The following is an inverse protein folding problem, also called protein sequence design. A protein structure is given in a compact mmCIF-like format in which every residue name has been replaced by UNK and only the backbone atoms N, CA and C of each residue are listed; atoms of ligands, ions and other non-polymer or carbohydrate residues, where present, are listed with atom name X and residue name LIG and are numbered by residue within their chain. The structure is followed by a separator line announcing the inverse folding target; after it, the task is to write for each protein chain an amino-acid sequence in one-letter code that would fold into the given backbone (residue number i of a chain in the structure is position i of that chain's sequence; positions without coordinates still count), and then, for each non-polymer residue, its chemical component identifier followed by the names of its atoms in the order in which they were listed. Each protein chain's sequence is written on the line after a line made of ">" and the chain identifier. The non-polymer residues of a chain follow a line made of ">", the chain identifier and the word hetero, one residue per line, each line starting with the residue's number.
data_IF_546570480430
#
_entry.id   IF_546570480430
#
_cell.length_a   1.000
_cell.length_b   1.000
_cell.length_c   1.000
_cell.angle_alpha   90.00
_cell.angle_beta   90.00
_cell.angle_gamma   90.00
#
_symmetry.space_group_name_H-M   'P 1'
#
loop_
_entity.id
_entity.type
_entity.pdbx_description
1 polymer ?
#
# COMPACT_ATOMS: atom_id res chain seq x y z
N UNK A 1 -9.96 45.42 -23.38
CA UNK A 1 -10.10 44.58 -21.90
C UNK A 1 -11.01 44.90 -20.90
N UNK A 2 -11.95 44.25 -20.56
CA UNK A 2 -12.66 44.86 -19.36
C UNK A 2 -11.67 44.71 -17.85
N UNK A 3 -12.03 46.54 -17.44
CA UNK A 3 -11.58 46.61 -16.70
C UNK A 3 -12.05 47.14 -15.25
N UNK A 4 -12.09 46.98 -13.61
CA UNK A 4 -12.86 46.89 -13.09
C UNK A 4 -12.07 47.72 -11.89
N UNK A 5 -13.16 48.67 -11.20
CA UNK A 5 -12.73 49.17 -9.89
C UNK A 5 -13.11 48.23 -8.91
N UNK A 6 -12.09 47.56 -7.75
CA UNK A 6 -12.55 46.96 -6.39
C UNK A 6 -12.57 48.10 -5.50
N UNK A 7 -13.11 47.98 -4.46
CA UNK A 7 -13.57 48.16 -3.14
C UNK A 7 -13.60 47.48 -1.77
N UNK A 8 -12.46 47.88 -1.39
CA UNK A 8 -12.48 47.39 0.12
C UNK A 8 -12.80 48.41 1.37
N UNK A 9 -13.73 47.72 1.87
CA UNK A 9 -14.35 48.52 2.86
C UNK A 9 -13.83 48.11 4.63
N UNK A 10 -13.03 48.72 5.36
CA UNK A 10 -12.80 48.63 6.94
C UNK A 10 -11.11 48.55 5.86
N UNK A 11 -10.66 49.06 5.37
CA UNK A 11 -8.89 49.14 5.17
C UNK A 11 -8.44 50.23 5.98
N UNK A 12 -7.53 49.65 6.62
CA UNK A 12 -6.66 50.62 7.17
C UNK A 12 -5.11 51.11 6.72
N UNK A 13 -4.65 51.96 6.86
CA UNK A 13 -3.37 52.53 6.25
C UNK A 13 -2.35 51.77 6.21
N UNK A 14 -2.41 50.23 6.76
CA UNK A 14 -1.50 49.25 6.54
C UNK A 14 -2.06 48.14 6.36
N UNK A 15 -3.27 48.39 5.20
CA UNK A 15 -3.74 47.54 4.52
C UNK A 15 -3.19 46.90 3.11
N UNK A 16 -2.92 45.56 2.99
CA UNK A 16 -2.14 45.34 1.81
C UNK A 16 -3.52 44.24 0.99
N UNK A 17 -3.47 44.28 0.13
CA UNK A 17 -4.18 44.06 -1.39
C UNK A 17 -3.18 42.83 -2.19
N UNK A 18 -2.92 41.62 -1.96
CA UNK A 18 -2.62 40.69 -3.46
C UNK A 18 -3.51 40.27 -3.93
N UNK A 19 -3.08 40.25 -4.89
CA UNK A 19 -3.83 39.26 -6.48
C UNK A 19 -3.27 37.67 -6.50
N UNK A 20 -3.93 37.17 -5.55
CA UNK A 20 -3.21 35.34 -5.32
C UNK A 20 -4.22 34.59 -6.45
N UNK A 21 -4.47 34.66 -7.79
CA UNK A 21 -5.10 34.09 -8.62
C UNK A 21 -3.80 32.93 -9.42
N UNK A 22 -2.81 33.48 -9.51
CA UNK A 22 -1.44 32.74 -9.17
C UNK A 22 -1.36 33.06 -7.69
N UNK A 23 -1.28 31.26 -7.52
CA UNK A 23 -0.71 31.51 -5.61
C UNK A 23 0.85 31.43 -5.62
N UNK A 24 1.59 30.82 -6.76
CA UNK A 24 2.92 30.65 -6.87
C UNK A 24 3.63 32.01 -7.09
N UNK A 25 2.73 33.28 -7.74
CA UNK A 25 3.14 34.28 -8.35
C UNK A 25 2.15 35.98 -7.78
N UNK A 26 1.91 36.04 -6.24
CA UNK A 26 0.98 36.78 -5.93
C UNK A 26 1.66 38.21 -6.10
N UNK A 27 0.87 39.33 -6.87
CA UNK A 27 1.06 40.51 -6.99
C UNK A 27 0.29 41.74 -5.71
N UNK A 28 1.24 42.43 -5.76
CA UNK A 28 0.60 43.32 -4.58
C UNK A 28 -0.21 44.50 -5.31
N UNK A 29 -1.46 44.56 -5.34
CA UNK A 29 -2.10 45.67 -5.85
C UNK A 29 -2.26 46.85 -5.42
N UNK A 30 -1.62 47.73 -6.50
CA UNK A 30 -1.53 49.64 -5.78
C UNK A 30 -2.85 49.58 -6.16
N UNK A 31 -3.59 50.71 -4.84
CA UNK A 31 -4.07 51.25 -4.81
C UNK A 31 -4.76 52.50 -3.89
N UNK A 32 -5.76 53.15 -3.83
CA UNK A 32 -5.87 54.62 -2.88
C UNK A 32 -6.94 54.11 -2.18
N UNK A 33 -5.96 54.38 -0.54
CA UNK A 33 -6.96 54.89 0.67
C UNK A 33 -7.57 56.12 0.71
N UNK A 34 -8.83 55.96 0.69
CA UNK A 34 -9.70 56.84 1.36
C UNK A 34 -10.76 56.71 2.27
N UNK A 35 -10.02 57.76 3.21
CA UNK A 35 -10.83 57.56 4.68
C UNK A 35 -10.50 56.05 5.05
N UNK A 36 -11.97 54.84 5.02
CA UNK A 36 -11.73 53.25 5.22
C UNK A 36 -12.00 52.81 4.00
N UNK A 37 -11.95 53.06 2.98
CA UNK A 37 -12.59 52.64 1.96
C UNK A 37 -10.69 52.00 1.22
N UNK A 38 -10.01 51.37 0.60
CA UNK A 38 -8.95 51.08 -0.74
C UNK A 38 -9.55 50.57 -1.60
N UNK A 39 -9.43 51.50 -2.44
CA UNK A 39 -9.83 51.36 -4.09
C UNK A 39 -8.50 50.74 -5.19
N UNK A 40 -8.49 49.90 -5.81
CA UNK A 40 -7.71 49.03 -6.74
C UNK A 40 -8.45 49.00 -8.07
N UNK A 41 -7.44 48.96 -9.42
CA UNK A 41 -8.01 48.63 -10.65
C UNK A 41 -7.26 47.65 -10.89
N UNK A 42 -7.92 46.52 -11.73
CA UNK A 42 -7.75 45.48 -12.18
C UNK A 42 -8.05 44.54 -13.60
N UNK A 43 -7.72 43.97 -14.05
CA UNK A 43 -8.40 43.49 -15.83
C UNK A 43 -9.22 42.48 -14.89
N UNK A 44 -10.46 42.88 -15.23
CA UNK A 44 -11.84 41.71 -15.31
C UNK A 44 -12.12 40.52 -16.15
N UNK A 45 -11.02 40.14 -16.90
CA UNK A 45 -10.92 39.24 -18.26
C UNK A 45 -11.25 37.79 -17.70
N UNK A 46 -10.93 37.42 -16.57
CA UNK A 46 -10.96 35.97 -15.98
C UNK A 46 -11.43 36.65 -14.60
N UNK A 47 -11.70 35.27 -13.67
CA UNK A 47 -12.19 35.08 -12.29
C UNK A 47 -10.93 35.45 -11.74
N UNK A 48 -10.91 36.15 -10.82
CA UNK A 48 -9.69 36.47 -9.44
C UNK A 48 -9.70 36.37 -8.04
N UNK A 49 -8.57 36.17 -7.68
CA UNK A 49 -8.82 35.86 -6.26
C UNK A 49 -8.04 37.22 -5.90
N UNK A 50 -8.62 37.65 -4.95
CA UNK A 50 -7.74 38.40 -3.98
C UNK A 50 -7.65 37.91 -2.52
N UNK A 51 -6.58 38.15 -1.77
CA UNK A 51 -6.38 38.77 0.18
C UNK A 51 -5.96 40.03 0.26
N UNK A 52 -6.46 40.39 1.36
CA UNK A 52 -6.23 41.54 2.40
C UNK A 52 -6.23 41.50 3.60
N UNK A 53 -5.35 41.93 4.44
CA UNK A 53 -4.10 41.90 5.39
C UNK A 53 -3.20 43.10 5.44
N UNK A 54 -3.33 43.12 7.45
CA UNK A 54 -2.83 44.14 7.55
C UNK A 54 -1.52 43.36 8.13
N UNK A 55 -0.23 44.61 7.61
CA UNK A 55 1.27 44.15 8.38
C UNK A 55 1.51 43.71 9.34
N UNK A 56 0.75 43.75 10.73
CA UNK A 56 0.91 43.32 11.74
C UNK A 56 0.44 41.96 11.96
N UNK A 57 -0.37 41.07 11.29
CA UNK A 57 -1.05 39.84 10.86
C UNK A 57 -0.04 38.99 10.82
N UNK A 58 1.19 38.96 10.15
CA UNK A 58 2.01 38.15 9.49
C UNK A 58 1.87 37.07 10.47
N UNK A 59 1.89 35.83 9.60
CA UNK A 59 2.51 34.86 10.81
C UNK A 59 4.49 34.61 10.82
N UNK A 60 4.69 34.48 11.60
CA UNK A 60 6.27 34.21 11.41
C UNK A 60 6.64 32.66 11.24
N UNK A 61 7.68 32.47 10.57
CA UNK A 61 8.24 31.09 10.39
C UNK A 61 8.79 30.99 11.66
N UNK A 62 8.93 29.46 12.07
CA UNK A 62 9.84 28.90 13.55
C UNK A 62 10.91 28.20 13.01
N UNK A 63 11.94 28.87 13.71
CA UNK A 63 13.11 28.31 12.51
C UNK A 63 13.78 26.88 13.21
N UNK A 64 13.60 25.80 12.73
CA UNK A 64 13.96 24.38 13.70
C UNK A 64 15.04 24.36 13.34
N UNK A 65 16.17 24.44 12.33
CA UNK A 65 17.23 24.13 12.27
C UNK A 65 18.26 24.22 11.00
N UNK A 66 19.16 23.76 10.81
CA UNK A 66 19.82 23.04 9.75
C UNK A 66 19.78 21.86 9.42
N UNK A 67 19.30 21.50 8.20
CA UNK A 67 18.72 20.11 7.58
C UNK A 67 19.99 19.46 6.94
N UNK A 68 20.67 18.40 7.14
CA UNK A 68 21.70 17.76 6.72
C UNK A 68 22.06 18.12 5.38
N UNK A 69 22.79 18.26 4.36
CA UNK A 69 23.35 18.27 3.13
C UNK A 69 22.92 16.74 2.42
N UNK A 70 22.10 16.62 1.57
CA UNK A 70 21.95 15.44 0.71
C UNK A 70 21.68 16.03 -0.37
N UNK A 71 21.98 15.09 -1.79
CA UNK A 71 21.54 14.81 -2.90
C UNK A 71 20.99 13.28 -3.55
N UNK A 72 19.76 13.32 -3.53
CA UNK A 72 18.93 12.18 -4.05
C UNK A 72 18.87 12.44 -5.54
N UNK A 73 18.66 13.80 -5.72
CA UNK A 73 18.60 13.52 -7.07
C UNK A 73 20.24 13.52 -7.82
N UNK A 74 21.76 13.43 -7.13
CA UNK A 74 22.43 12.67 -7.79
C UNK A 74 22.25 11.26 -7.29
N UNK A 75 21.08 10.69 -6.77
CA UNK A 75 21.55 9.33 -6.47
C UNK A 75 21.43 8.42 -8.31
N UNK A 76 22.69 7.20 -8.17
CA UNK A 76 22.83 6.33 -9.18
C UNK A 76 21.54 5.71 -9.40
N UNK A 77 21.82 5.01 -10.60
CA UNK A 77 20.12 3.87 -11.10
C UNK A 77 19.91 2.57 -10.34
N UNK A 78 18.83 2.50 -9.94
CA UNK A 78 18.67 1.46 -8.54
C UNK A 78 17.87 0.77 -8.94
N UNK A 79 17.78 -0.99 -8.84
CA UNK A 79 16.37 -1.88 -8.85
C UNK A 79 15.50 -1.56 -7.99
N UNK A 80 16.04 -1.47 -6.66
CA UNK A 80 14.74 -1.28 -5.68
C UNK A 80 15.27 0.03 -4.45
N UNK A 81 13.93 0.64 -4.78
CA UNK A 81 13.84 1.73 -3.57
C UNK A 81 13.55 1.21 -2.14
N UNK A 82 13.60 1.74 -1.18
CA UNK A 82 12.91 1.66 0.21
C UNK A 82 12.57 2.82 0.16
N UNK A 83 11.63 3.42 1.23
CA UNK A 83 11.33 4.85 1.07
C UNK A 83 10.97 4.34 2.93
N UNK A 84 11.46 4.73 4.25
CA UNK A 84 11.29 3.94 5.10
C UNK A 84 10.92 5.84 6.16
N UNK A 85 9.97 5.45 7.48
CA UNK A 85 10.48 6.36 8.22
C UNK A 85 11.48 6.81 9.08
N UNK A 86 12.21 8.10 9.43
CA UNK A 86 13.58 7.73 9.96
C UNK A 86 13.42 7.33 11.03
N UNK A 87 12.74 6.62 12.09
CA UNK A 87 12.62 5.62 13.34
C UNK A 87 12.77 4.42 12.80
N UNK A 88 12.69 3.70 11.61
CA UNK A 88 12.82 2.32 10.99
C UNK A 88 13.66 2.01 10.00
N UNK A 89 14.34 3.50 9.50
CA UNK A 89 15.81 3.74 8.64
C UNK A 89 16.65 2.66 8.79
N UNK A 90 16.85 2.45 9.97
CA UNK A 90 17.98 1.59 10.65
C UNK A 90 18.01 0.05 10.18
N UNK A 91 16.88 -0.38 10.45
CA UNK A 91 16.12 -2.02 9.97
C UNK A 91 15.72 -1.89 8.35
N UNK A 92 15.26 -0.97 7.26
CA UNK A 92 15.59 -0.95 6.27
C UNK A 92 16.71 -0.70 5.37
N UNK A 93 17.75 -0.11 6.19
CA UNK A 93 19.04 0.29 5.92
C UNK A 93 19.73 -1.60 6.01
N UNK A 94 19.34 -2.37 6.82
CA UNK A 94 19.72 -3.93 7.07
C UNK A 94 18.69 -4.66 5.76
N UNK A 95 17.66 -4.53 5.78
CA UNK A 95 17.21 -5.03 4.64
C UNK A 95 17.75 -4.83 3.29
N UNK A 96 18.01 -3.48 3.25
CA UNK A 96 19.12 -3.45 1.63
C UNK A 96 20.27 -4.01 1.66
N UNK A 97 21.32 -4.01 2.81
CA UNK A 97 22.43 -4.43 2.42
C UNK A 97 22.54 -5.54 2.58
N UNK A 98 21.09 -6.56 3.25
CA UNK A 98 20.91 -7.81 2.69
C UNK A 98 20.62 -8.50 1.14
N UNK A 99 19.23 -7.64 0.78
CA UNK A 99 19.64 -7.51 -0.81
C UNK A 99 20.78 -7.30 -1.93
N UNK A 100 21.72 -6.03 -1.64
CA UNK A 100 22.57 -6.30 -2.52
C UNK A 100 23.83 -7.37 -1.66
N UNK A 101 23.91 -7.92 -0.96
CA UNK A 101 24.72 -9.13 -0.42
C UNK A 101 24.62 -10.44 -1.31
N UNK A 102 22.91 -10.69 -1.23
CA UNK A 102 22.67 -11.80 -1.31
C UNK A 102 21.68 -12.28 -2.43
N UNK A 103 21.11 -11.04 -3.09
CA UNK A 103 20.51 -11.10 -4.21
C UNK A 103 21.03 -10.51 -5.75
N UNK A 104 22.05 -9.77 -5.33
CA UNK A 104 22.69 -8.64 -6.42
C UNK A 104 21.66 -7.84 -7.41
N UNK A 105 21.08 -7.18 -6.39
CA UNK A 105 20.28 -6.22 -6.30
C UNK A 105 21.13 -4.37 -5.67
N UNK A 106 20.68 -3.63 -6.84
CA UNK A 106 21.18 -2.40 -6.54
C UNK A 106 19.97 -1.83 -5.99
N UNK A 107 20.46 -1.38 -4.65
CA UNK A 107 19.19 -0.86 -3.75
C UNK A 107 19.63 0.41 -2.81
N UNK A 108 18.33 1.60 -3.13
CA UNK A 108 18.78 2.97 -2.45
C UNK A 108 17.61 2.94 -1.09
N UNK A 109 18.26 3.21 0.08
CA UNK A 109 17.02 3.01 1.28
C UNK A 109 17.05 4.90 2.21
N UNK A 110 15.87 5.30 1.79
CA UNK A 110 16.05 6.65 2.47
C UNK A 110 15.23 6.79 3.21
N UNK A 111 15.38 7.53 4.00
CA UNK A 111 13.92 8.63 4.73
C UNK A 111 12.77 9.46 4.31
N UNK A 112 11.59 8.94 4.34
CA UNK A 112 10.45 9.90 4.15
C UNK A 112 11.12 11.62 4.08
N UNK A 113 11.65 12.01 5.26
CA UNK A 113 12.44 13.51 5.44
C UNK A 113 13.51 13.51 4.36
N UNK A 114 13.96 12.99 3.65
CA UNK A 114 15.08 13.32 2.67
C UNK A 114 14.16 13.08 1.51
N UNK A 115 13.08 12.41 1.09
CA UNK A 115 12.45 12.33 0.62
C UNK A 115 11.42 13.63 0.08
N UNK A 116 10.88 14.12 1.49
CA UNK A 116 10.40 15.38 1.36
C UNK A 116 11.09 16.26 1.35
N UNK A 117 12.25 16.35 1.64
CA UNK A 117 13.42 18.08 1.65
C UNK A 117 13.15 18.16 -0.46
N UNK A 118 13.80 17.17 -0.83
CA UNK A 118 13.81 17.15 -2.06
C UNK A 118 12.57 17.15 -3.41
N UNK A 119 11.51 16.35 -3.23
CA UNK A 119 10.40 16.32 -4.07
C UNK A 119 9.51 16.91 -3.28
N UNK A 120 8.88 17.28 -2.11
CA UNK A 120 7.85 17.60 -1.58
C UNK A 120 8.27 19.13 -1.19
N UNK A 121 9.40 19.80 -1.12
CA UNK A 121 9.52 21.08 -0.80
C UNK A 121 9.77 21.29 0.66
N UNK A 122 9.77 20.17 1.36
CA UNK A 122 9.79 20.28 2.82
C UNK A 122 8.78 19.75 3.61
N UNK A 123 7.50 19.44 2.83
CA UNK A 123 6.20 19.11 3.34
C UNK A 123 6.31 17.44 3.41
N UNK A 124 5.35 16.53 4.56
CA UNK A 124 5.35 15.48 3.95
C UNK A 124 3.87 15.49 3.22
N UNK A 125 4.11 14.63 1.79
CA UNK A 125 3.81 14.24 0.21
C UNK A 125 3.88 13.01 0.28
N UNK A 126 2.27 12.44 -0.12
CA UNK A 126 2.56 10.88 -0.88
C UNK A 126 3.15 11.21 -2.50
N UNK A 127 2.91 12.51 -3.22
CA UNK A 127 3.26 13.21 -4.55
C UNK A 127 5.02 12.96 -4.35
N UNK A 128 5.50 13.90 -3.46
CA UNK A 128 7.06 13.87 -3.56
C UNK A 128 7.43 12.08 -3.35
N UNK A 129 6.81 10.90 -2.64
CA UNK A 129 7.40 9.20 -2.95
C UNK A 129 7.68 9.32 -4.36
N UNK A 130 6.14 9.13 -4.64
CA UNK A 130 6.50 9.15 -6.37
C UNK A 130 6.83 9.76 -7.51
N UNK A 131 7.28 10.90 -7.20
CA UNK A 131 8.40 11.79 -7.81
C UNK A 131 9.58 11.27 -7.55
N UNK A 132 9.97 10.81 -6.71
CA UNK A 132 11.28 10.73 -6.33
C UNK A 132 11.47 8.92 -6.75
N UNK A 133 10.66 8.28 -6.94
CA UNK A 133 10.89 7.00 -7.75
C UNK A 133 10.47 7.18 -9.39
N UNK A 134 9.55 8.20 -9.63
CA UNK A 134 9.64 8.33 -11.40
C UNK A 134 10.75 8.88 -11.90
N UNK A 135 11.85 9.87 -10.63
CA UNK A 135 12.62 10.43 -11.27
C UNK A 135 13.76 9.13 -12.03
N UNK A 136 14.14 7.70 -11.21
CA UNK A 136 14.96 6.91 -11.16
C UNK A 136 13.85 6.03 -12.92
N UNK A 137 12.67 5.83 -12.92
CA UNK A 137 11.81 6.09 -14.02
C UNK A 137 12.52 6.62 -15.21
N UNK A 138 12.39 7.96 -15.30
CA UNK A 138 12.27 8.87 -16.46
C UNK A 138 13.56 8.70 -17.07
N UNK A 139 14.82 8.90 -15.89
CA UNK A 139 16.13 9.00 -16.41
C UNK A 139 17.04 7.23 -17.08
N UNK A 140 16.07 6.40 -16.99
CA UNK A 140 16.36 5.24 -17.24
C UNK A 140 16.12 4.98 -18.40
N UNK A 141 14.65 5.61 -18.78
CA UNK A 141 14.17 5.75 -20.40
C UNK A 141 13.99 4.40 -20.91
N UNK A 142 14.66 4.49 -22.08
CA UNK A 142 14.55 3.00 -22.73
C UNK A 142 15.47 1.83 -22.33
N UNK A 143 16.18 2.21 -21.31
CA UNK A 143 17.41 1.30 -20.81
C UNK A 143 16.42 0.36 -19.67
N UNK A 144 16.00 -0.57 -20.18
CA UNK A 144 15.25 -1.11 -18.76
C UNK A 144 15.86 -2.09 -17.73
N UNK A 145 17.49 -1.93 -18.33
CA UNK A 145 18.28 -2.59 -17.35
C UNK A 145 18.82 -2.31 -16.40
N UNK A 146 18.18 -0.69 -16.02
CA UNK A 146 17.98 0.80 -15.32
C UNK A 146 17.07 0.82 -14.69
N UNK A 147 15.82 0.73 -15.18
CA UNK A 147 14.49 1.02 -14.83
C UNK A 147 14.56 0.15 -12.84
N UNK A 148 14.02 0.83 -12.42
CA UNK A 148 13.51 0.42 -10.75
C UNK A 148 12.78 -0.43 -10.75
N UNK A 149 12.64 -1.90 -10.52
CA UNK A 149 11.85 -2.81 -10.87
C UNK A 149 10.89 -3.03 -8.80
N UNK A 150 11.54 -2.32 -8.24
CA UNK A 150 10.72 -2.59 -6.57
C UNK A 150 10.67 -1.07 -5.95
N UNK A 151 9.47 -0.99 -5.45
CA UNK A 151 9.54 0.12 -3.97
C UNK A 151 9.15 -0.53 -2.92
N UNK A 152 9.76 -0.33 -1.59
CA UNK A 152 9.02 -0.40 -0.41
C UNK A 152 8.88 0.58 0.48
N UNK A 153 7.75 0.51 0.79
CA UNK A 153 6.95 1.66 1.49
C UNK A 153 6.98 0.53 2.98
N UNK A 154 8.40 1.25 3.91
CA UNK A 154 8.79 0.92 4.94
C UNK A 154 7.87 1.54 6.39
N UNK A 155 7.17 1.61 6.75
CA UNK A 155 6.13 2.10 7.78
C UNK A 155 4.72 2.02 7.85
N UNK A 156 3.87 1.98 8.80
CA UNK A 156 2.44 2.19 8.97
C UNK A 156 1.98 3.49 8.16
N UNK A 157 0.63 3.52 7.33
CA UNK A 157 -0.11 4.63 6.95
C UNK A 157 -1.07 4.87 7.76
N UNK A 158 -2.01 6.01 7.24
CA UNK A 158 -2.99 6.31 8.08
C UNK A 158 -4.03 7.25 7.13
N UNK A 159 -5.15 7.00 7.18
CA UNK A 159 -6.52 8.00 6.55
C UNK A 159 -5.84 9.54 6.95
N UNK A 160 -5.85 9.42 8.24
CA UNK A 160 -5.44 10.72 8.71
C UNK A 160 -4.21 11.54 8.92
N UNK A 161 -3.79 11.97 7.38
CA UNK A 161 -2.66 12.68 7.01
C UNK A 161 -2.40 13.59 7.80
N UNK A 162 -2.98 14.56 8.22
CA UNK A 162 -3.38 15.31 9.34
C UNK A 162 -3.22 15.59 10.74
N UNK A 163 -2.94 14.03 10.97
CA UNK A 163 -1.98 13.50 12.34
C UNK A 163 -3.47 14.16 13.44
N UNK A 164 -4.59 14.14 13.36
CA UNK A 164 -5.62 14.59 14.26
C UNK A 164 -6.27 13.77 15.05
N UNK A 165 -6.10 11.97 14.71
CA UNK A 165 -6.52 11.29 15.58
C UNK A 165 -5.41 10.69 17.39
N UNK A 166 -5.78 10.56 17.70
CA UNK A 166 -4.80 10.46 19.16
C UNK A 166 -4.33 8.64 18.99
N UNK A 167 -2.55 8.89 18.66
CA UNK A 167 -1.82 7.28 18.72
C UNK A 167 -1.73 7.05 17.05
N UNK A 168 -1.92 8.16 15.88
CA UNK A 168 -1.78 7.73 14.92
C UNK A 168 -0.29 7.56 14.50
N UNK A 169 -0.10 6.59 13.30
CA UNK A 169 0.86 5.92 12.95
C UNK A 169 1.29 6.25 11.30
N UNK A 170 0.55 7.47 10.43
CA UNK A 170 0.80 7.83 9.58
C UNK A 170 2.37 7.81 9.09
N UNK A 171 3.43 6.86 9.48
CA UNK A 171 4.65 6.87 9.27
C UNK A 171 4.89 7.35 7.48
N UNK A 172 4.86 6.30 6.88
CA UNK A 172 5.05 6.61 5.59
C UNK A 172 3.31 6.46 4.79
N UNK A 173 3.42 7.56 4.05
CA UNK A 173 1.55 7.65 4.13
C UNK A 173 1.40 6.86 2.53
N UNK A 174 -0.28 6.92 2.49
CA UNK A 174 -0.67 6.00 1.14
C UNK A 174 -1.32 7.02 0.28
N UNK A 175 -1.71 6.35 -0.89
CA UNK A 175 -3.05 7.49 -1.44
C UNK A 175 -4.52 6.84 -0.84
N UNK A 176 -5.52 8.16 -0.53
CA UNK A 176 -6.83 7.60 -0.16
C UNK A 176 -7.83 8.34 -1.43
N UNK A 177 -8.38 7.46 -1.86
CA UNK A 177 -9.60 8.53 -3.07
C UNK A 177 -10.54 9.00 -2.29
N UNK A 178 -11.16 9.83 -3.02
CA UNK A 178 -11.84 11.19 -2.69
C UNK A 178 -13.67 10.87 -2.34
N UNK A 179 -13.57 9.38 -2.35
CA UNK A 179 -14.76 8.93 -1.83
C UNK A 179 -14.93 8.19 -0.63
N UNK A 180 -14.15 9.03 0.23
CA UNK A 180 -14.32 8.36 1.56
C UNK A 180 -15.80 8.16 2.54
N UNK A 181 -16.73 8.59 2.09
CA UNK A 181 -18.08 8.25 2.27
C UNK A 181 -18.45 6.92 2.05
N UNK A 182 -18.49 6.40 0.47
CA UNK A 182 -18.90 5.77 0.19
C UNK A 182 -18.05 4.31 0.55
N UNK A 183 -18.60 3.03 0.98
CA UNK A 183 -17.44 2.07 1.41
C UNK A 183 -17.83 1.12 0.35
N UNK A 184 -18.42 1.19 -1.00
CA UNK A 184 -18.05 0.34 -1.97
C UNK A 184 -17.00 1.48 -3.18
N UNK A 185 -16.77 2.85 -2.93
CA UNK A 185 -16.12 3.04 -4.17
C UNK A 185 -14.47 4.09 -2.90
N UNK A 186 -14.74 3.97 -2.07
CA UNK A 186 -13.84 4.01 -0.88
C UNK A 186 -12.46 3.56 -1.14
N UNK A 187 -11.18 3.52 -1.23
CA UNK A 187 -9.80 2.77 -1.50
C UNK A 187 -8.29 3.33 -0.62
N UNK A 188 -7.95 2.65 0.06
CA UNK A 188 -5.98 3.37 0.08
C UNK A 188 -5.46 2.29 -1.05
N UNK A 189 -4.51 2.57 -1.36
CA UNK A 189 -3.29 2.29 -2.55
C UNK A 189 -2.18 2.81 -2.37
N UNK A 190 -1.48 1.37 -2.62
CA UNK A 190 0.15 1.64 -2.94
C UNK A 190 0.37 2.21 -4.21
N UNK A 191 -0.74 1.82 -5.45
CA UNK A 191 -0.43 1.38 -6.62
C UNK A 191 -0.33 2.65 -7.27
N UNK A 192 -0.50 3.84 -6.92
CA UNK A 192 0.21 5.41 -6.99
C UNK A 192 0.81 5.41 -6.88
N UNK A 193 2.26 5.10 -6.03
CA UNK A 193 3.68 5.04 -5.85
C UNK A 193 4.24 4.38 -7.35
N UNK A 194 3.77 3.18 -7.85
CA UNK A 194 3.95 2.91 -9.48
C UNK A 194 3.27 2.93 -10.48
N UNK A 195 2.40 4.19 -10.50
CA UNK A 195 2.08 4.86 -11.97
C UNK A 195 2.88 5.93 -11.83
N UNK A 196 3.73 5.84 -13.14
CA UNK A 196 5.27 6.74 -13.18
C UNK A 196 4.96 6.75 -14.98
N UNK A 197 4.31 6.49 -15.79
CA UNK A 197 3.83 7.56 -17.10
C UNK A 197 3.01 8.61 -16.67
N UNK A 198 3.46 9.45 -17.34
CA UNK A 198 2.79 11.18 -17.62
C UNK A 198 1.54 10.76 -17.33
N UNK A 199 0.84 10.22 -18.58
CA UNK A 199 -0.07 9.45 -18.94
C UNK A 199 -1.11 9.08 -17.66
N UNK A 200 -0.47 8.40 -16.48
CA UNK A 200 -1.30 7.43 -15.76
C UNK A 200 -2.22 8.10 -14.58
N UNK A 201 -2.88 7.71 -14.21
CA UNK A 201 -4.30 7.99 -13.38
C UNK A 201 -4.92 7.31 -12.37
N UNK A 202 -4.53 7.25 -11.45
CA UNK A 202 -5.10 6.58 -10.20
C UNK A 202 -6.72 5.86 -10.34
N UNK A 203 -7.21 7.34 -10.68
CA UNK A 203 -8.75 7.58 -10.68
C UNK A 203 -9.12 6.58 -12.17
N UNK A 204 -8.54 6.54 -12.92
CA UNK A 204 -9.08 6.04 -14.18
C UNK A 204 -9.75 4.87 -14.74
N UNK A 205 -11.08 5.23 -15.41
CA UNK A 205 -11.91 3.75 -15.46
C UNK A 205 -11.21 2.94 -16.53
N UNK A 206 -10.77 4.31 -17.65
CA UNK A 206 -10.45 3.42 -19.04
C UNK A 206 -9.49 4.53 -19.53
N UNK A 207 -8.36 4.55 -20.61
CA UNK A 207 -8.28 3.26 -20.51
C UNK A 207 -7.48 3.27 -19.06
N UNK A 208 -7.16 1.94 -18.33
CA UNK A 208 -6.55 1.48 -17.16
C UNK A 208 -5.18 2.01 -16.86
N UNK A 209 -4.47 2.26 -16.16
CA UNK A 209 -3.31 2.77 -15.75
C UNK A 209 -2.67 1.00 -15.25
N UNK A 210 -1.15 0.96 -16.07
CA UNK A 210 -0.75 0.17 -15.73
C UNK A 210 0.62 0.15 -14.52
N UNK A 211 0.96 -1.04 -13.16
CA UNK A 211 2.01 -0.74 -12.68
C UNK A 211 3.41 -0.66 -13.47
N UNK A 212 4.16 0.32 -13.30
CA UNK A 212 5.67 0.10 -13.92
C UNK A 212 6.92 -0.54 -13.26
N UNK A 213 6.00 -0.46 -11.40
CA UNK A 213 7.18 -1.34 -10.91
C UNK A 213 6.36 -1.92 -9.87
N UNK A 214 7.15 -3.11 -9.21
CA UNK A 214 5.91 -3.78 -7.77
C UNK A 214 6.25 -3.21 -7.04
N UNK A 215 5.30 -3.34 -6.10
CA UNK A 215 5.38 -2.53 -4.68
C UNK A 215 4.99 -3.13 -4.14
N UNK A 216 5.40 -3.01 -2.32
CA UNK A 216 4.79 -3.47 -1.14
C UNK A 216 5.37 -2.59 0.01
N UNK A 217 4.24 -3.40 1.14
CA UNK A 217 4.46 -2.09 2.00
C UNK A 217 4.72 -3.26 3.34
N UNK A 218 5.61 -2.94 4.66
CA UNK A 218 5.49 -3.39 5.58
C UNK A 218 5.31 -2.44 6.75
N UNK A 219 3.36 -2.02 6.82
CA UNK A 219 2.96 -1.41 7.91
C UNK A 219 3.61 -1.39 9.16
N UNK A 220 5.09 -1.21 9.49
CA UNK A 220 5.47 -1.50 11.16
C UNK A 220 5.15 -0.30 11.64
N UNK A 221 4.49 -0.15 13.06
CA UNK A 221 4.70 1.13 13.66
C UNK A 221 5.84 1.41 14.70
N UNK A 222 6.59 0.27 14.72
CA UNK A 222 7.62 0.13 15.86
C UNK A 222 8.70 -0.50 15.47
N UNK A 223 10.39 -0.04 16.01
CA UNK A 223 11.25 -0.46 15.35
C UNK A 223 10.97 -2.21 15.57
N UNK A 224 10.54 -2.30 16.83
CA UNK A 224 10.73 -3.88 16.80
C UNK A 224 9.71 -4.54 15.88
N UNK A 225 8.43 -4.14 15.90
CA UNK A 225 7.75 -5.15 14.29
C UNK A 225 8.96 -4.73 13.30
N UNK A 226 9.22 -3.69 12.85
CA UNK A 226 10.39 -3.52 11.62
C UNK A 226 11.15 -4.72 11.74
N UNK A 227 12.14 -4.78 12.79
CA UNK A 227 13.09 -5.48 13.35
C UNK A 227 12.36 -7.03 12.79
N UNK A 228 11.73 -7.16 13.53
CA UNK A 228 10.74 -9.09 13.47
C UNK A 228 10.74 -9.15 11.50
N UNK A 229 10.10 -8.58 10.91
CA UNK A 229 9.66 -8.28 9.63
C UNK A 229 10.61 -8.68 9.05
N UNK A 230 11.87 -7.85 9.12
CA UNK A 230 13.22 -8.31 8.26
C UNK A 230 13.96 -9.31 9.13
N UNK A 231 14.10 -9.84 9.96
CA UNK A 231 14.36 -11.19 10.51
C UNK A 231 13.70 -11.86 9.65
N UNK A 232 12.33 -12.30 9.79
CA UNK A 232 11.66 -13.01 9.20
C UNK A 232 12.12 -12.80 7.46
N UNK A 233 12.54 -12.26 6.95
CA UNK A 233 12.61 -12.04 5.33
C UNK A 233 13.82 -12.91 5.10
N UNK A 234 15.15 -12.34 6.48
CA UNK A 234 16.69 -12.86 6.07
C UNK A 234 16.66 -14.10 6.89
N UNK A 235 15.37 -14.74 7.56
CA UNK A 235 15.67 -15.88 8.10
C UNK A 235 14.57 -17.03 7.05
N UNK A 236 13.62 -16.47 5.93
CA UNK A 236 13.12 -17.19 4.81
C UNK A 236 13.98 -18.09 4.18
N UNK A 237 15.58 -17.46 3.89
CA UNK A 237 16.96 -17.67 3.20
C UNK A 237 17.69 -18.40 3.68
N UNK A 238 17.58 -18.37 5.10
CA UNK A 238 18.29 -19.40 5.55
C UNK A 238 17.82 -21.00 5.03
N UNK A 239 18.94 -21.74 5.01
CA UNK A 239 18.86 -23.07 5.12
C UNK A 239 17.70 -23.90 6.06
N UNK A 240 17.69 -23.65 7.05
CA UNK A 240 16.57 -23.64 8.24
C UNK A 240 14.91 -23.87 7.58
N UNK A 241 14.66 -22.73 6.41
CA UNK A 241 13.23 -22.19 5.85
C UNK A 241 13.29 -23.38 4.89
N UNK A 242 14.34 -24.38 4.37
CA UNK A 242 13.87 -24.86 3.25
C UNK A 242 13.65 -26.34 3.92
N UNK A 243 12.28 -27.26 2.41
CA UNK A 243 11.75 -28.35 3.30
C UNK A 243 10.68 -28.85 2.34
N UNK A 244 9.79 -29.70 2.25
CA UNK A 244 8.90 -30.44 1.88
C UNK A 244 7.80 -29.35 1.32
N UNK A 245 7.54 -28.82 2.59
CA UNK A 245 6.41 -27.76 2.69
C UNK A 245 6.01 -26.80 1.52
N UNK A 246 7.15 -26.12 1.11
CA UNK A 246 7.10 -25.51 0.18
C UNK A 246 7.03 -26.18 -1.34
N UNK A 247 6.91 -27.26 -1.29
CA UNK A 247 6.11 -28.06 -2.21
C UNK A 247 4.03 -28.18 -2.03
N UNK A 248 3.88 -27.34 -1.15
CA UNK A 248 2.64 -27.47 -0.60
C UNK A 248 1.92 -26.62 -0.76
N UNK A 249 0.35 -26.05 -1.66
CA UNK A 249 -0.51 -25.29 -1.19
C UNK A 249 -1.58 -25.67 -1.02
N UNK A 250 -1.75 -24.69 0.15
CA UNK A 250 -3.56 -24.89 0.94
C UNK A 250 -4.65 -24.15 0.40
N UNK A 251 -5.61 -24.79 -0.33
CA UNK A 251 -7.09 -24.05 -0.57
C UNK A 251 -7.74 -24.17 0.64
N UNK A 252 -8.29 -22.93 0.64
CA UNK A 252 -9.15 -23.06 1.87
C UNK A 252 -10.64 -21.96 1.36
N UNK A 253 -11.89 -22.71 1.26
CA UNK A 253 -12.96 -21.90 0.59
C UNK A 253 -14.27 -22.13 1.75
N UNK A 254 -14.69 -21.05 2.05
CA UNK A 254 -16.13 -20.45 3.14
C UNK A 254 -17.33 -21.33 1.98
N UNK A 255 -18.55 -21.32 2.67
CA UNK A 255 -19.65 -22.85 2.11
C UNK A 255 -20.67 -21.85 1.69
N UNK A 256 -21.05 -20.29 2.40
CA UNK A 256 -21.54 -19.01 1.66
C UNK A 256 -21.69 -18.92 0.54
N UNK A 257 -22.78 -18.47 -0.41
CA UNK A 257 -22.79 -18.06 -1.30
C UNK A 257 -22.67 -19.01 -2.99
N UNK A 258 -23.54 -19.92 -2.57
CA UNK A 258 -24.19 -21.16 -3.49
C UNK A 258 -22.77 -21.53 -4.26
N UNK A 259 -21.85 -22.19 -3.66
CA UNK A 259 -20.60 -22.65 -3.96
C UNK A 259 -19.62 -21.95 -4.52
N UNK A 260 -20.10 -20.49 -4.84
CA UNK A 260 -18.88 -19.33 -5.51
C UNK A 260 -17.49 -19.64 -5.09
N UNK A 261 -17.10 -19.31 -3.91
CA UNK A 261 -16.14 -19.65 -3.29
C UNK A 261 -15.27 -21.25 -3.37
N UNK A 262 -15.94 -22.12 -3.34
CA UNK A 262 -15.39 -23.43 -3.57
C UNK A 262 -15.44 -23.53 -4.92
N UNK A 263 -15.89 -23.24 -5.77
CA UNK A 263 -15.85 -23.19 -7.31
C UNK A 263 -14.65 -22.43 -7.60
N UNK A 264 -14.17 -21.35 -6.76
CA UNK A 264 -13.22 -20.56 -7.36
C UNK A 264 -11.59 -21.84 -6.86
N UNK A 265 -11.85 -21.85 -5.53
CA UNK A 265 -10.89 -22.90 -4.92
C UNK A 265 -10.37 -23.86 -5.76
N UNK A 266 -11.43 -24.74 -6.31
CA UNK A 266 -11.75 -25.67 -7.05
C UNK A 266 -10.75 -25.45 -9.08
N UNK A 267 -11.23 -24.01 -8.74
CA UNK A 267 -10.19 -23.41 -10.41
C UNK A 267 -9.01 -23.48 -10.25
N UNK A 268 -8.53 -22.87 -8.97
CA UNK A 268 -7.24 -22.87 -8.58
C UNK A 268 -6.22 -23.99 -8.50
N UNK A 269 -7.28 -25.20 -8.05
CA UNK A 269 -6.61 -26.49 -7.83
C UNK A 269 -6.23 -26.98 -9.30
N UNK A 270 -7.07 -26.93 -10.00
CA UNK A 270 -6.98 -27.27 -11.75
C UNK A 270 -6.02 -26.84 -12.07
N UNK A 271 -5.97 -25.21 -12.12
CA UNK A 271 -4.42 -24.71 -12.99
C UNK A 271 -3.00 -25.08 -12.13
N UNK A 272 -3.23 -25.18 -10.07
CA UNK A 272 -1.94 -25.76 -10.00
C UNK A 272 -1.48 -27.22 -10.42
N UNK A 273 -2.78 -27.69 -10.26
CA UNK A 273 -2.36 -29.45 -11.52
C UNK A 273 -1.68 -29.59 -12.38
N UNK A 274 -1.87 -28.24 -13.30
CA UNK A 274 -1.32 -28.64 -14.47
C UNK A 274 0.00 -28.95 -14.83
N UNK A 275 1.19 -28.66 -13.72
CA UNK A 275 2.16 -28.79 -13.74
C UNK A 275 2.91 -29.67 -12.64
N UNK A 276 2.11 -30.38 -12.18
CA UNK A 276 2.57 -32.09 -10.90
C UNK A 276 3.27 -31.64 -10.16
N UNK A 277 3.62 -29.84 -9.81
CA UNK A 277 4.70 -30.13 -9.05
C UNK A 277 4.40 -29.44 -7.36
N UNK A 278 3.24 -29.37 -7.13
CA UNK A 278 2.66 -29.02 -5.90
C UNK A 278 1.52 -30.08 -5.43
N UNK A 279 1.79 -30.85 -4.30
CA UNK A 279 0.43 -30.64 -3.37
C UNK A 279 -0.19 -29.66 -3.45
N UNK A 280 -1.62 -30.28 -3.15
CA UNK A 280 -2.60 -29.20 -2.97
C UNK A 280 -3.46 -29.94 -1.33
N UNK A 281 -3.52 -29.00 -0.45
CA UNK A 281 -4.35 -29.62 0.58
C UNK A 281 -5.62 -28.40 0.23
N UNK A 282 -6.73 -29.40 0.70
CA UNK A 282 -8.04 -28.50 0.41
C UNK A 282 -8.66 -28.63 1.77
N UNK A 283 -9.36 -27.42 2.02
CA UNK A 283 -9.75 -26.80 3.70
C UNK A 283 -10.97 -26.63 3.14
N UNK A 284 -12.05 -26.77 2.63
CA UNK A 284 -13.73 -26.63 2.08
C UNK A 284 -14.73 -26.63 3.93
N UNK A 285 -15.21 -25.68 3.95
CA UNK A 285 -15.99 -25.60 5.25
C UNK A 285 -17.19 -26.52 4.72
N UNK A 286 -17.26 -27.13 3.78
CA UNK A 286 -18.84 -27.82 3.11
C UNK A 286 -18.09 -29.24 3.41
N UNK A 287 -17.44 -29.73 3.61
CA UNK A 287 -16.50 -30.93 3.96
C UNK A 287 -16.72 -31.16 5.30
N UNK A 288 -16.70 -30.26 6.76
CA UNK A 288 -17.03 -30.13 7.91
C UNK A 288 -18.27 -30.05 8.55
N UNK A 289 -18.24 -30.86 9.45
CA UNK A 289 -19.73 -30.76 10.37
C UNK A 289 -19.56 -29.27 11.33
N UNK A 290 -20.56 -28.49 10.56
CA UNK A 290 -21.30 -27.05 11.25
C UNK A 290 -21.66 -27.80 12.79
N UNK A 291 -21.28 -27.15 14.08
CA UNK A 291 -22.06 -26.62 15.19
C UNK A 291 -22.14 -25.60 15.42
N UNK A 292 -23.35 -25.20 15.86
CA UNK A 292 -24.61 -23.87 16.09
C UNK A 292 -24.83 -23.96 18.00
N UNK A 293 -24.18 -23.20 18.30
CA UNK A 293 -24.28 -22.42 19.62
C UNK A 293 -24.97 -20.90 19.74
N UNK A 294 -24.70 -20.73 21.02
CA UNK A 294 -25.24 -19.47 21.43
C UNK A 294 -24.59 -18.35 21.26
N UNK A 295 -23.11 -18.43 21.01
CA UNK A 295 -22.46 -17.51 20.08
C UNK A 295 -22.15 -17.67 18.52
N UNK A 296 -23.20 -18.38 17.82
CA UNK A 296 -23.65 -18.26 16.50
C UNK A 296 -22.68 -19.81 15.71
N UNK A 297 -23.16 -20.34 14.45
CA UNK A 297 -22.29 -21.64 13.96
C UNK A 297 -20.63 -21.34 14.12
N UNK A 298 -20.20 -22.75 14.07
CA UNK A 298 -18.65 -23.09 14.50
C UNK A 298 -18.19 -23.83 13.59
N UNK A 299 -16.84 -24.02 13.07
CA UNK A 299 -16.39 -25.18 12.30
C UNK A 299 -15.27 -25.74 13.26
N UNK A 300 -15.11 -26.07 14.50
CA UNK A 300 -13.71 -26.45 15.09
C UNK A 300 -12.85 -27.38 14.29
N UNK A 301 -13.61 -28.57 14.15
CA UNK A 301 -12.37 -29.70 13.41
C UNK A 301 -11.57 -28.34 11.99
N UNK A 302 -12.21 -27.18 10.64
CA UNK A 302 -12.04 -26.39 9.97
C UNK A 302 -10.24 -25.30 11.06
N UNK A 303 -11.04 -25.44 12.27
CA UNK A 303 -10.05 -24.40 13.03
C UNK A 303 -8.76 -25.31 13.26
N UNK A 304 -9.07 -26.57 13.45
CA UNK A 304 -7.48 -27.48 13.72
C UNK A 304 -6.72 -27.58 12.82
N UNK A 305 -7.56 -28.02 11.50
CA UNK A 305 -7.15 -28.53 10.14
C UNK A 305 -6.21 -27.06 10.18
N UNK A 306 -6.79 -25.72 9.85
CA UNK A 306 -5.96 -24.85 9.31
C UNK A 306 -4.42 -24.53 10.40
N UNK A 307 -4.66 -24.60 11.37
CA UNK A 307 -3.29 -24.53 12.52
C UNK A 307 -2.37 -26.34 12.32
N UNK A 308 -3.21 -26.86 11.99
CA UNK A 308 -2.18 -28.07 11.93
C UNK A 308 -1.54 -28.16 10.62
N UNK A 309 -1.88 -27.38 9.53
CA UNK A 309 -1.47 -26.93 7.94
C UNK A 309 -0.17 -26.20 8.60
N UNK A 310 -0.77 -24.66 9.00
CA UNK A 310 0.38 -23.95 9.83
C UNK A 310 1.37 -24.05 10.09
N UNK A 311 1.27 -24.92 11.18
CA UNK A 311 2.42 -25.91 11.84
C UNK A 311 3.31 -27.15 10.99
N UNK A 312 2.72 -27.85 10.12
CA UNK A 312 3.09 -28.41 9.08
C UNK A 312 4.16 -27.68 8.01
N UNK A 313 3.36 -26.10 7.83
CA UNK A 313 4.06 -25.42 6.27
C UNK A 313 3.46 -25.58 5.21
N UNK A 314 2.78 -24.71 4.59
CA UNK A 314 2.36 -24.51 3.04
C UNK A 314 3.43 -23.77 2.99
N UNK A 315 3.78 -23.63 1.01
CA UNK A 315 4.18 -22.14 0.44
C UNK A 315 3.41 -21.20 0.03
N UNK A 316 2.20 -21.37 0.34
CA UNK A 316 1.39 -20.97 -0.13
C UNK A 316 -0.19 -21.10 0.20
N UNK A 317 -1.16 -20.42 1.19
CA UNK A 317 -2.57 -20.11 2.33
C UNK A 317 -3.48 -19.38 1.04
N UNK A 318 -4.07 -20.11 0.50
CA UNK A 318 -5.53 -19.06 -0.12
C UNK A 318 -6.61 -19.04 0.69
N UNK A 319 -7.43 -18.41 0.51
CA UNK A 319 -8.85 -18.43 1.42
C UNK A 319 -9.41 -17.33 0.08
N UNK A 320 -10.64 -17.92 -0.09
CA UNK A 320 -11.87 -17.66 -1.02
C UNK A 320 -13.29 -17.73 -0.17
N UNK A 321 -13.67 -16.57 0.49
CA UNK A 321 -14.77 -16.55 1.51
C UNK A 321 -15.00 -14.69 1.99
N UNK A 322 -16.18 -15.38 2.71
CA UNK A 322 -16.32 -13.67 3.50
C UNK A 322 -15.44 -13.27 4.77
N UNK A 323 -15.28 -12.75 4.92
CA UNK A 323 -14.15 -12.00 6.40
C UNK A 323 -14.09 -10.31 6.26
N UNK A 324 -13.22 -9.85 6.94
CA UNK A 324 -12.92 -8.74 7.35
C UNK A 324 -11.73 -8.35 8.73
N UNK A 325 -11.17 -7.47 8.89
CA UNK A 325 -10.22 -7.49 9.78
C UNK A 325 -10.17 -7.88 10.81
N UNK A 326 -10.88 -8.74 11.85
CA UNK A 326 -10.58 -9.45 12.75
C UNK A 326 -10.83 -10.97 12.63
N UNK A 327 -11.44 -11.47 11.53
CA UNK A 327 -11.96 -12.83 11.23
C UNK A 327 -12.09 -13.00 10.08
N UNK A 328 -11.73 -14.71 9.30
CA UNK A 328 -12.14 -14.98 8.17
C UNK A 328 -13.74 -15.80 8.50
N UNK A 329 -14.70 -15.69 7.40
CA UNK A 329 -15.70 -16.40 7.45
C UNK A 329 -16.62 -15.89 8.69
N UNK A 330 -18.12 -16.10 8.79
CA UNK A 330 -19.09 -16.00 9.59
C UNK A 330 -18.62 -16.40 11.20
N UNK A 331 -18.27 -17.55 10.79
CA UNK A 331 -18.04 -19.18 11.89
C UNK A 331 -17.08 -19.15 12.33
N UNK A 332 -15.71 -18.10 12.19
CA UNK A 332 -14.46 -17.32 12.33
C UNK A 332 -13.68 -18.50 12.32
N UNK A 333 -13.47 -18.91 10.79
CA UNK A 333 -12.62 -20.11 11.02
C UNK A 333 -10.78 -19.49 11.42
N UNK A 334 -10.92 -18.23 11.20
CA UNK A 334 -9.48 -17.95 12.02
C UNK A 334 -9.90 -16.62 12.40
N UNK A 335 -9.08 -16.79 13.23
CA UNK A 335 -9.04 -14.92 14.30
C UNK A 335 -7.83 -14.73 15.24
N UNK A 336 -8.01 -13.68 15.53
CA UNK A 336 -7.13 -13.32 16.87
C UNK A 336 -6.13 -13.58 17.72
N UNK A 337 -7.47 -14.72 18.40
CA UNK A 337 -7.04 -15.76 19.34
C UNK A 337 -5.91 -16.70 18.75
N UNK A 338 -6.68 -17.69 17.57
CA UNK A 338 -6.29 -18.52 16.91
C UNK A 338 -4.63 -18.14 16.71
N UNK A 339 -4.33 -17.16 15.70
CA UNK A 339 -3.07 -16.45 15.62
C UNK A 339 -2.52 -16.72 16.53
N UNK A 340 -2.50 -15.93 17.40
CA UNK A 340 -1.87 -15.36 18.67
C UNK A 340 -1.11 -17.13 19.53
N UNK A 341 -1.53 -18.18 18.70
CA UNK A 341 -1.29 -19.25 19.42
C UNK A 341 -0.18 -20.22 18.43
N UNK A 342 0.07 -19.40 17.34
CA UNK A 342 1.00 -19.79 15.76
C UNK A 342 2.34 -19.73 16.47
N UNK A 343 3.15 -20.90 15.81
CA UNK A 343 4.46 -20.76 15.93
C UNK A 343 5.18 -21.87 15.12
N UNK A 344 5.69 -21.10 13.76
CA UNK A 344 6.03 -21.61 12.56
C UNK A 344 7.17 -20.93 11.79
N UNK A 345 8.42 -21.04 12.84
CA UNK A 345 9.27 -19.79 12.46
C UNK A 345 10.16 -19.90 10.96
N UNK A 346 9.91 -20.97 10.69
CA UNK A 346 10.80 -21.36 9.55
C UNK A 346 9.66 -22.17 8.03
N UNK A 347 8.75 -21.93 8.48
CA UNK A 347 7.94 -22.29 7.65
C UNK A 347 6.47 -21.40 7.71
N UNK A 348 7.07 -20.08 6.53
CA UNK A 348 6.38 -18.66 6.78
C UNK A 348 5.23 -19.04 5.18
N UNK A 349 4.24 -18.83 5.24
CA UNK A 349 3.85 -18.89 3.54
C UNK A 349 3.41 -17.96 3.19
N UNK A 350 3.17 -17.70 2.12
CA UNK A 350 2.47 -16.69 1.41
C UNK A 350 1.18 -16.92 1.62
N UNK A 351 0.70 -15.71 2.22
CA UNK A 351 -0.73 -15.89 2.91
C UNK A 351 -1.73 -14.56 2.11
N UNK A 352 -2.95 -15.51 1.29
CA UNK A 352 -3.42 -14.53 0.22
C UNK A 352 -4.81 -15.02 0.53
N UNK A 353 -5.48 -14.02 0.56
CA UNK A 353 -7.13 -13.95 1.01
C UNK A 353 -7.44 -12.88 0.10
N UNK A 354 -9.08 -13.77 -0.61
CA UNK A 354 -9.70 -13.07 -1.50
C UNK A 354 -10.98 -12.55 -0.80
N UNK A 355 -11.33 -11.85 0.12
CA UNK A 355 -11.95 -11.56 1.25
C UNK A 355 -12.19 -9.85 1.46
N UNK A 356 -13.16 -9.79 1.82
CA UNK A 356 -13.03 -8.43 2.41
C UNK A 356 -12.31 -7.65 3.47
N UNK A 357 -12.05 -6.08 3.61
CA UNK A 357 -11.31 -5.59 4.95
C UNK A 357 -10.14 -6.17 5.57
N UNK A 358 -9.17 -7.31 4.85
CA UNK A 358 -8.46 -7.97 6.00
C UNK A 358 -7.26 -7.42 6.68
N UNK A 359 -6.64 -6.46 5.91
CA UNK A 359 -5.40 -5.84 6.34
C UNK A 359 -5.97 -4.48 6.14
N UNK A 360 -6.36 -3.25 6.58
CA UNK A 360 -6.86 -2.12 6.46
C UNK A 360 -5.51 -1.46 6.61
N UNK A 361 -4.81 -1.49 6.76
CA UNK A 361 -3.83 -0.99 6.94
C UNK A 361 -3.54 0.81 7.42
N UNK A 362 -4.65 1.88 6.37
CA UNK A 362 -4.68 2.74 6.45
C UNK A 362 -5.75 3.37 7.75
N UNK A 363 -5.95 2.73 8.59
CA UNK A 363 -6.97 2.38 9.72
C UNK A 363 -6.02 2.35 11.19
N UNK A 364 -5.81 3.64 11.74
CA UNK A 364 -5.40 3.77 12.94
C UNK A 364 -5.86 3.49 13.86
N UNK A 365 -7.31 3.03 14.13
CA UNK A 365 -7.68 2.63 15.25
C UNK A 365 -7.93 1.00 15.06
N UNK A 366 -7.64 0.71 14.36
CA UNK A 366 -7.72 -1.35 14.06
C UNK A 366 -6.39 -1.51 13.84
N UNK A 367 -6.25 -3.18 14.61
CA UNK A 367 -5.11 -3.86 14.71
C UNK A 367 -5.69 -4.75 13.82
N UNK A 368 -5.38 -5.41 12.60
CA UNK A 368 -5.93 -6.10 11.65
C UNK A 368 -5.37 -7.85 11.84
N UNK A 369 -6.20 -8.25 11.99
CA UNK A 369 -5.44 -10.12 11.50
C UNK A 369 -4.33 -9.79 10.48
N UNK A 370 -4.21 -9.22 9.08
CA UNK A 370 -3.70 -9.47 8.22
C UNK A 370 -2.21 -8.61 9.33
N UNK A 371 -2.51 -7.36 9.33
CA UNK A 371 -1.06 -6.90 9.61
C UNK A 371 -0.37 -7.49 11.33
N UNK A 372 -1.37 -8.31 12.08
CA UNK A 372 -0.68 -9.31 13.01
C UNK A 372 -0.39 -10.07 12.27
N UNK A 373 -0.57 -11.20 12.00
CA UNK A 373 0.04 -12.19 10.67
C UNK A 373 1.46 -11.72 10.13
N UNK A 374 1.54 -10.95 9.52
CA UNK A 374 2.32 -10.01 9.09
C UNK A 374 3.69 -9.68 9.74
N UNK A 375 3.30 -8.69 10.86
CA UNK A 375 4.29 -8.68 11.99
C UNK A 375 4.71 -9.28 13.19
N UNK A 376 4.09 -10.11 13.57
CA UNK A 376 4.55 -11.03 14.46
C UNK A 376 5.78 -11.60 14.41
N UNK A 377 6.37 -11.66 15.49
CA UNK A 377 7.95 -12.12 15.57
C UNK A 377 7.96 -13.43 15.15
N UNK A 378 8.92 -14.02 14.43
CA UNK A 378 9.08 -15.22 14.13
C UNK A 378 8.17 -16.72 13.93
N UNK A 379 6.59 -15.92 13.57
CA UNK A 379 5.52 -16.24 13.22
C UNK A 379 4.75 -15.83 12.33
N UNK A 380 3.59 -16.49 11.27
CA UNK A 380 2.56 -16.02 10.74
C UNK A 380 2.83 -16.31 9.47
N UNK A 381 3.37 -15.24 8.55
CA UNK A 381 3.06 -15.79 7.17
C UNK A 381 4.41 -14.61 6.86
N UNK A 382 5.18 -14.67 5.75
CA UNK A 382 6.60 -14.03 5.10
C UNK A 382 5.69 -12.89 4.32
N UNK A 383 4.52 -12.47 3.48
CA UNK A 383 3.99 -11.81 2.65
C UNK A 383 2.54 -12.13 2.93
N UNK A 384 2.08 -10.86 2.53
CA UNK A 384 0.48 -11.41 2.60
C UNK A 384 0.08 -10.62 1.03
N UNK A 385 -0.98 -11.10 0.44
CA UNK A 385 -1.99 -10.38 -1.05
C UNK A 385 -2.96 -10.63 -0.08
N UNK A 386 -3.52 -9.18 0.15
CA UNK A 386 -4.80 -9.16 0.81
C UNK A 386 -5.52 -7.63 0.82
N UNK A 387 -6.74 -7.77 0.79
CA UNK A 387 -7.57 -6.48 1.11
C UNK A 387 -7.76 -5.70 1.81
N UNK A 388 -7.89 -4.41 1.29
CA UNK A 388 -7.94 -3.26 2.30
C UNK A 388 -9.36 -2.49 2.56
N UNK A 389 -10.09 -2.83 2.01
CA UNK A 389 -11.52 -2.49 1.11
C UNK A 389 -12.22 -3.40 1.24
N UNK A 390 -13.30 -3.42 1.41
CA UNK A 390 -14.59 -4.18 0.81
C UNK A 390 -14.56 -4.73 -0.87
N UNK A 391 -14.77 -5.76 -0.95
CA UNK A 391 -14.69 -6.33 -2.60
C UNK A 391 -15.82 -7.26 -2.92
N UNK A 392 -15.39 -6.99 -4.49
CA UNK A 392 -16.84 -8.19 -4.66
C UNK A 392 -15.72 -9.75 -5.44
N UNK A 393 -16.62 -10.93 -4.57
CA UNK A 393 -16.06 -12.04 -5.16
C UNK A 393 -15.54 -12.04 -6.58
N UNK A 394 -16.35 -11.73 -7.61
CA UNK A 394 -15.80 -12.15 -8.74
C UNK A 394 -14.40 -11.33 -9.05
N UNK A 395 -14.22 -9.86 -8.44
CA UNK A 395 -12.70 -9.18 -9.08
C UNK A 395 -11.70 -10.16 -8.12
N UNK A 396 -12.10 -10.79 -7.09
CA UNK A 396 -11.16 -11.87 -6.01
C UNK A 396 -11.03 -13.17 -6.90
N UNK A 397 -11.65 -13.61 -7.54
CA UNK A 397 -11.55 -14.56 -9.07
C UNK A 397 -10.60 -14.42 -9.57
N UNK A 398 -10.84 -13.36 -10.42
CA UNK A 398 -9.78 -12.86 -11.87
C UNK A 398 -8.73 -12.48 -11.13
N UNK A 399 -8.50 -12.18 -10.15
CA UNK A 399 -7.09 -11.60 -9.35
C UNK A 399 -6.25 -13.31 -8.99
N UNK A 400 -6.94 -13.77 -7.66
CA UNK A 400 -6.18 -15.32 -7.61
C UNK A 400 -5.77 -15.84 -9.54
N UNK A 401 -6.66 -16.04 -9.67
CA UNK A 401 -6.77 -16.97 -11.27
C UNK A 401 -5.54 -16.71 -12.08
N UNK A 402 -5.05 -15.12 -12.11
CA UNK A 402 -3.88 -14.44 -12.63
C UNK A 402 -2.92 -14.96 -11.87
N UNK A 403 -2.78 -14.87 -10.70
CA UNK A 403 -1.85 -14.40 -9.80
C UNK A 403 -0.95 -16.52 -9.79
N UNK A 404 -2.39 -17.27 -9.83
CA UNK A 404 -2.00 -18.45 -9.96
C UNK A 404 -1.62 -18.99 -11.00
N UNK A 405 -1.64 -18.76 -12.30
CA UNK A 405 -1.53 -18.87 -13.92
C UNK A 405 0.14 -18.52 -13.96
N UNK A 406 0.43 -17.53 -13.17
CA UNK A 406 1.27 -16.47 -13.66
C UNK A 406 3.01 -17.07 -12.49
N UNK A 407 2.04 -17.60 -11.01
CA UNK A 407 3.29 -17.72 -9.76
C UNK A 407 3.53 -19.11 -9.98
N UNK A 408 2.51 -20.45 -10.68
CA UNK A 408 2.80 -21.85 -10.40
C UNK A 408 2.68 -22.42 -11.67
N UNK A 409 2.47 -21.68 -12.87
CA UNK A 409 3.05 -21.96 -14.26
C UNK A 409 4.21 -21.71 -14.68
N UNK A 410 5.17 -22.71 -15.38
CA UNK A 410 6.03 -22.14 -15.79
C UNK A 410 6.08 -21.67 -17.51
N UNK A 411 7.49 -21.42 -17.56
CA UNK A 411 7.39 -20.28 -19.20
C UNK A 411 7.40 -21.26 -20.17
N UNK A 412 7.71 -20.93 -21.38
CA UNK A 412 7.60 -21.56 -22.25
C UNK A 412 9.06 -22.37 -22.06
N UNK A 413 9.98 -22.13 -21.38
CA UNK A 413 11.47 -22.63 -20.87
C UNK A 413 11.21 -23.68 -20.23
N UNK A 414 10.61 -23.45 -19.74
CA UNK A 414 10.21 -24.53 -18.22
C UNK A 414 10.87 -23.80 -16.90
N UNK A 415 10.52 -22.33 -17.02
CA UNK A 415 11.12 -21.59 -15.75
C UNK A 415 10.22 -21.10 -15.23
N UNK A 416 10.23 -21.43 -13.99
CA UNK A 416 9.03 -20.93 -12.85
C UNK A 416 9.53 -19.21 -12.78
N UNK A 417 8.27 -18.50 -12.63
CA UNK A 417 8.67 -16.85 -12.68
C UNK A 417 8.89 -17.10 -11.05
N UNK A 418 10.09 -15.84 -10.36
CA UNK A 418 10.05 -15.98 -9.55
C UNK A 418 9.32 -14.98 -8.79
N UNK A 419 8.59 -15.08 -7.38
CA UNK A 419 7.62 -14.36 -7.07
C UNK A 419 7.51 -12.63 -7.24
N UNK A 420 8.83 -12.15 -7.69
CA UNK A 420 9.13 -10.74 -8.12
C UNK A 420 8.90 -10.33 -9.22
N UNK A 421 8.97 -11.50 -10.04
CA UNK A 421 8.33 -11.30 -11.64
C UNK A 421 6.73 -11.23 -11.59
N UNK A 422 5.94 -12.22 -10.79
CA UNK A 422 5.01 -12.06 -10.73
C UNK A 422 3.76 -11.00 -10.66
N UNK A 423 4.70 -10.00 -9.39
CA UNK A 423 4.40 -8.70 -8.79
C UNK A 423 4.39 -8.04 -9.77
N UNK A 424 5.52 -8.01 -10.78
CA UNK A 424 5.33 -6.94 -11.57
C UNK A 424 5.09 -7.06 -13.14
N UNK A 425 4.21 -7.53 -13.40
CA UNK A 425 3.81 -8.24 -14.75
C UNK A 425 2.22 -7.93 -14.69
N UNK A 426 1.62 -8.17 -13.88
CA UNK A 426 0.25 -8.85 -13.32
C UNK A 426 -0.76 -8.34 -12.25
N UNK A 427 -0.32 -8.22 -11.35
CA UNK A 427 -0.94 -7.52 -10.24
C UNK A 427 -0.95 -6.03 -10.55
N UNK A 428 -0.35 -5.33 -11.57
CA UNK A 428 -0.61 -4.33 -11.33
C UNK A 428 -1.92 -3.67 -12.78
N UNK A 429 -2.24 -4.85 -13.25
CA UNK A 429 -3.71 -5.30 -14.30
C UNK A 429 -4.81 -5.18 -13.52
N UNK A 430 -4.32 -5.51 -11.72
CA UNK A 430 -5.73 -6.37 -10.95
C UNK A 430 -6.20 -5.83 -9.81
N UNK A 431 -5.09 -4.42 -8.90
CA UNK A 431 -5.56 -3.75 -8.39
C UNK A 431 -6.61 -2.60 -9.30
N UNK A 432 -6.23 -2.63 -9.97
CA UNK A 432 -7.35 -1.79 -11.03
C UNK A 432 -8.62 -2.08 -11.47
N UNK A 433 -8.77 -3.53 -11.49
CA UNK A 433 -9.71 -4.57 -12.09
C UNK A 433 -10.79 -4.57 -10.98
N UNK A 434 -10.28 -4.39 -9.76
CA UNK A 434 -11.02 -4.39 -8.33
C UNK A 434 -11.75 -3.19 -8.15
N UNK A 435 -11.01 -1.61 -8.25
CA UNK A 435 -11.54 -0.48 -8.26
C UNK A 435 -12.49 -0.34 -9.06
N UNK A 436 -12.88 -0.29 -10.76
CA UNK A 436 -13.49 0.28 -10.96
C UNK A 436 -14.24 -1.07 -12.22
N UNK A 437 -14.98 -1.70 -11.31
CA UNK A 437 -15.99 -2.83 -11.73
C UNK A 437 -16.93 -2.46 -10.89
N UNK A 438 -17.76 -1.36 -10.92
CA UNK A 438 -19.05 -0.90 -10.56
C UNK A 438 -19.96 -0.80 -11.69
#
# INVERSE_FOLDING_TARGET
>A
GNVAEFRLQGAVSNTLVWDITDPLRPQNMTGVLSGNEFRFVNTAERLREYVAFNQQNFLQPVAVGKIANQDLHGAPATNYIIVAHPSLLAEAQRLANWHRQNQNLTVVAVSTDQVYHEFGSGSPDAAAIRNFVKMFYDRAGADTAKRPRYLLLFGDASYDYLNRINGNTNLVPCYESDASLDPLATYTSDDFFGLLDDQDDINRSFPVSLLDIGIGRIPAKTLAEAKSVVDKIIRYHAKESFGPWRNDVTLVADDEDNNIHLDDAEFHSNVIQQNNRFNISKIYLDAFRQQSGSGGSRYPDVNQAINSKIFAGTLIWNYSGHGGSRRLAGEAILDQDMVNTWSNPNKLPLFITATCDFAPYDNPSVNSLGENILLRERTGAIALMTTTRVVFAFSNRIMNNNYFKQALLPDANGIFPTVHVVNNAQLSSFFFGIMNST
#
